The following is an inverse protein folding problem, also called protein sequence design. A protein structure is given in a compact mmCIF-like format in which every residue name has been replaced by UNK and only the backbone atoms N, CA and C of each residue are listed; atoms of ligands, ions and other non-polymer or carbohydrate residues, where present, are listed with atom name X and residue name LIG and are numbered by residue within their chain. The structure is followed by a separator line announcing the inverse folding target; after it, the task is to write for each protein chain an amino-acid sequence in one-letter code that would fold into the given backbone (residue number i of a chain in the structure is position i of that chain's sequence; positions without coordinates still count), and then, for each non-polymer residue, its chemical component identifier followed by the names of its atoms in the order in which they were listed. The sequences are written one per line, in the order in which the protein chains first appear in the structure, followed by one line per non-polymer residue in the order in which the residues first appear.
data_IF_491970046071
#
_entry.id   IF_491970046071
#
_cell.length_a   1.000
_cell.length_b   1.000
_cell.length_c   1.000
_cell.angle_alpha   90.00
_cell.angle_beta   90.00
_cell.angle_gamma   90.00
#
_symmetry.space_group_name_H-M   'P 1'
#
loop_
_entity.id
_entity.type
_entity.pdbx_description
1 polymer ?
#
# COMPACT_ATOMS: atom_id res chain seq x y z
N UNK A 1 -8.73 -4.51 -9.59
CA UNK A 1 -7.07 -3.53 -10.09
C UNK A 1 -6.32 -3.77 -9.00
N UNK A 2 -6.88 -2.81 -8.46
CA UNK A 2 -5.75 -1.74 -7.61
C UNK A 2 -4.69 -2.17 -6.53
N UNK A 3 -5.24 -3.12 -5.50
CA UNK A 3 -4.51 -4.17 -4.71
C UNK A 3 -3.34 -5.05 -5.59
N UNK A 4 -4.31 -5.57 -6.96
CA UNK A 4 -2.94 -6.68 -7.63
C UNK A 4 -2.11 -5.45 -7.92
N UNK A 5 -2.07 -4.29 -8.52
CA UNK A 5 -1.01 -3.68 -9.00
C UNK A 5 -0.13 -3.07 -7.74
N UNK A 6 -0.30 -2.95 -6.34
CA UNK A 6 0.43 -2.98 -5.48
C UNK A 6 1.36 -4.15 -5.25
N UNK A 7 0.65 -5.71 -4.76
CA UNK A 7 1.16 -6.48 -5.09
C UNK A 7 2.59 -6.95 -6.29
N UNK A 8 1.86 -6.95 -7.89
CA UNK A 8 2.98 -6.33 -8.62
C UNK A 8 4.22 -5.56 -8.31
N UNK A 9 4.06 -4.28 -7.76
CA UNK A 9 5.12 -3.54 -7.51
C UNK A 9 6.04 -4.07 -6.81
N UNK A 10 5.38 -4.70 -5.53
CA UNK A 10 6.01 -5.40 -4.55
C UNK A 10 6.65 -6.71 -4.53
N UNK A 11 6.22 -7.18 -5.55
CA UNK A 11 7.04 -8.52 -6.28
C UNK A 11 7.93 -8.31 -7.31
N UNK A 12 7.98 -6.83 -8.15
CA UNK A 12 8.93 -6.56 -8.92
C UNK A 12 9.97 -5.52 -7.84
N UNK A 13 9.44 -5.25 -6.61
CA UNK A 13 10.67 -4.97 -5.89
C UNK A 13 11.79 -5.79 -5.48
N UNK A 14 11.29 -7.12 -5.38
CA UNK A 14 11.87 -8.17 -4.80
C UNK A 14 13.09 -8.86 -5.63
N UNK A 15 12.80 -8.35 -6.88
CA UNK A 15 13.73 -8.72 -8.05
C UNK A 15 14.41 -7.64 -8.71
N UNK A 16 14.42 -6.70 -8.23
CA UNK A 16 15.12 -5.20 -8.93
C UNK A 16 16.13 -4.63 -7.94
N UNK A 17 17.17 -4.33 -8.57
CA UNK A 17 18.14 -3.64 -8.10
C UNK A 17 17.62 -2.26 -7.58
N UNK A 18 16.83 -1.48 -8.51
CA UNK A 18 16.50 -0.15 -8.13
C UNK A 18 15.03 -0.37 -7.70
N UNK A 19 14.99 -0.99 -6.33
CA UNK A 19 13.98 -0.99 -5.23
C UNK A 19 13.15 0.30 -4.70
N UNK A 20 13.87 1.39 -4.87
CA UNK A 20 13.59 2.63 -4.04
C UNK A 20 12.31 2.90 -4.69
N UNK A 21 12.60 3.02 -6.32
CA UNK A 21 11.65 4.26 -7.49
C UNK A 21 9.90 2.81 -7.06
N UNK A 22 10.62 1.23 -7.05
CA UNK A 22 9.03 0.22 -7.26
C UNK A 22 8.46 0.20 -5.95
N UNK A 23 9.27 0.71 -4.85
CA UNK A 23 8.42 0.48 -3.85
C UNK A 23 7.55 2.17 -3.38
N UNK A 24 8.29 3.05 -3.98
CA UNK A 24 7.73 4.55 -3.92
C UNK A 24 6.81 4.52 -4.94
N UNK A 25 6.54 3.53 -6.16
CA UNK A 25 5.25 3.07 -6.73
C UNK A 25 4.39 2.62 -6.26
N UNK A 26 4.48 1.92 -5.49
CA UNK A 26 3.86 0.79 -4.40
C UNK A 26 2.87 1.38 -3.47
N UNK A 27 3.79 2.54 -2.57
CA UNK A 27 3.22 3.32 -1.87
C UNK A 27 2.54 3.89 -2.55
N UNK A 28 2.49 4.75 -3.18
CA UNK A 28 1.58 5.63 -3.72
C UNK A 28 0.62 4.53 -4.31
N UNK A 29 0.19 3.84 -5.12
CA UNK A 29 -0.80 2.80 -5.38
C UNK A 29 -1.57 2.71 -3.92
N UNK A 30 -1.32 2.40 -3.14
CA UNK A 30 -1.54 1.71 -1.55
C UNK A 30 -1.95 3.13 -1.33
N UNK A 31 -1.76 4.75 -1.20
CA UNK A 31 -2.27 5.41 -0.68
C UNK A 31 -3.97 5.90 -1.41
N UNK A 32 -3.94 5.85 -2.59
CA UNK A 32 -5.16 5.47 -3.79
C UNK A 32 -6.30 4.88 -3.06
N UNK A 33 -5.86 3.49 -2.82
CA UNK A 33 -6.69 2.39 -2.35
C UNK A 33 -6.99 3.00 -1.12
N UNK A 34 -6.45 3.46 0.00
CA UNK A 34 -6.53 4.35 1.82
C UNK A 34 -7.96 5.39 1.14
N UNK A 35 -7.69 6.11 -0.03
CA UNK A 35 -8.51 7.49 -0.48
C UNK A 35 -10.20 6.49 -0.79
N UNK A 36 -10.02 5.57 -1.77
CA UNK A 36 -11.22 4.62 -2.17
C UNK A 36 -11.78 3.98 -1.13
N UNK A 37 -10.78 3.04 -0.11
CA UNK A 37 -11.64 2.78 1.24
C UNK A 37 -12.20 3.28 1.93
N UNK A 38 -11.85 4.83 2.52
CA UNK A 38 -12.19 6.16 3.10
C UNK A 38 -13.82 6.72 2.42
N UNK A 39 -13.77 6.78 1.07
CA UNK A 39 -14.85 6.69 0.15
C UNK A 39 -15.84 6.15 0.04
N UNK A 40 -15.57 4.73 0.44
CA UNK A 40 -16.59 3.61 0.71
C UNK A 40 -17.33 3.69 1.53
N UNK A 41 -16.69 3.79 2.97
CA UNK A 41 -17.39 4.11 4.64
C UNK A 41 -18.20 5.56 3.91
N UNK A 42 -18.29 6.49 3.22
CA UNK A 42 -18.16 7.38 3.28
C UNK A 42 -19.75 7.54 2.36
N UNK A 43 -19.95 6.95 1.42
CA UNK A 43 -20.73 6.52 0.45
C UNK A 43 -21.97 5.52 1.40
N UNK A 44 -21.61 4.78 2.56
CA UNK A 44 -22.10 3.53 3.52
C UNK A 44 -22.09 2.22 2.61
N UNK A 45 -21.11 2.28 1.56
CA UNK A 45 -21.18 0.83 0.88
C UNK A 45 -20.37 -0.04 1.64
N UNK A 46 -19.74 0.17 2.56
CA UNK A 46 -19.35 -0.74 4.05
C UNK A 46 -19.33 -0.06 5.19
N UNK A 47 -19.35 -0.78 6.33
CA UNK A 47 -19.56 -0.67 7.54
C UNK A 47 -18.28 -0.27 8.43
N UNK A 48 -18.93 0.80 9.43
CA UNK A 48 -17.68 1.02 10.10
C UNK A 48 -16.25 0.31 10.59
N UNK A 49 -17.08 -1.14 11.10
CA UNK A 49 -16.26 -2.21 11.19
C UNK A 49 -14.83 -3.16 10.39
N UNK A 50 -15.76 -2.73 9.15
CA UNK A 50 -14.92 -3.49 7.96
C UNK A 50 -14.15 -2.52 7.84
N UNK A 51 -14.97 -1.16 7.19
CA UNK A 51 -13.59 -0.03 7.41
C UNK A 51 -12.15 -0.11 8.08
N UNK A 52 -12.54 -0.33 9.51
CA UNK A 52 -11.48 -0.28 10.37
C UNK A 52 -10.42 -1.42 10.15
N UNK A 53 -11.31 -2.48 9.90
CA UNK A 53 -10.04 -3.62 9.55
C UNK A 53 -9.49 -3.50 8.46
N UNK A 54 -9.59 -3.10 7.46
CA UNK A 54 -9.72 -2.84 6.19
C UNK A 54 -8.31 -1.66 6.25
N UNK A 55 -8.70 -0.55 6.93
CA UNK A 55 -7.75 0.39 7.06
C UNK A 55 -6.56 0.11 7.57
N UNK A 56 -6.25 -0.83 9.10
CA UNK A 56 -4.96 -0.89 9.96
C UNK A 56 -4.67 -1.94 8.98
N UNK A 57 -5.27 -2.78 8.12
CA UNK A 57 -4.27 -3.24 7.06
C UNK A 57 -3.22 -2.91 5.98
N UNK A 58 -4.34 -1.81 5.54
CA UNK A 58 -3.50 -0.95 4.46
C UNK A 58 -2.36 -0.01 5.40
N UNK A 59 -2.17 0.08 6.20
CA UNK A 59 -1.14 0.97 7.33
C UNK A 59 -0.37 0.20 7.33
N UNK A 60 -0.33 -0.89 7.88
CA UNK A 60 0.86 -1.98 8.39
C UNK A 60 1.26 -2.61 7.01
N UNK A 61 0.93 -2.74 6.27
CA UNK A 61 1.38 -2.95 4.58
C UNK A 61 1.70 -1.41 4.39
N UNK A 62 1.66 0.13 4.22
CA UNK A 62 2.22 1.10 4.35
C UNK A 62 3.56 0.71 5.33
N UNK A 63 3.21 0.48 6.62
CA UNK A 63 4.81 0.71 7.40
C UNK A 63 5.71 -0.51 6.80
N UNK A 64 5.33 -1.43 6.36
CA UNK A 64 5.74 -2.53 5.90
C UNK A 64 7.37 -1.71 4.46
N UNK A 65 6.04 -1.48 3.37
CA UNK A 65 7.00 -0.25 2.30
C UNK A 65 7.66 0.62 3.00
N UNK A 66 7.48 1.41 3.59
CA UNK A 66 8.34 2.66 4.12
C UNK A 66 9.69 1.47 4.86
N UNK A 67 9.56 0.77 5.42
CA UNK A 67 10.71 0.08 6.35
C UNK A 67 12.03 -0.71 5.23
N UNK A 68 11.23 -0.89 4.32
CA UNK A 68 11.86 -1.50 3.13
C UNK A 68 12.41 -0.53 2.35
N UNK A 69 12.12 0.89 2.30
CA UNK A 69 12.38 1.97 1.57
C UNK A 69 13.81 2.32 2.65
N UNK A 70 13.41 2.36 3.60
CA UNK A 70 14.67 3.00 4.70
C UNK A 70 15.82 1.70 4.65
N UNK A 71 15.42 0.82 4.72
CA UNK A 71 16.70 -0.30 4.58
C UNK A 71 17.22 -0.13 3.26
N UNK A 72 16.90 0.50 2.05
CA UNK A 72 17.28 0.91 0.77
C UNK A 72 18.62 2.04 0.60
N UNK A 73 17.96 3.08 1.72
CA UNK A 73 18.93 4.06 1.73
C UNK A 73 19.90 4.09 2.73
N UNK A 74 20.53 2.86 3.52
CA UNK A 74 21.10 2.22 4.18
C UNK A 74 22.58 1.64 3.87
N UNK A 75 22.28 0.71 2.37
CA UNK A 75 22.48 -0.07 1.61
C UNK A 75 23.52 0.49 1.04
#
# INVERSE_FOLDING_TARGET
SGLLAVLEDLVDAAYSANKAHVLSRANRRLEVLRHLWRLALELRVIPLKRYEHGIKMMDDLGRQIGGWLKSQARA
#
